data_IF_481441297043
#
_entry.id   IF_481441297043
#
_cell.length_a   1.000
_cell.length_b   1.000
_cell.length_c   1.000
_cell.angle_alpha   90.00
_cell.angle_beta   90.00
_cell.angle_gamma   90.00
#
_symmetry.space_group_name_H-M   'P 1'
#
loop_
_entity.id
_entity.type
_entity.pdbx_description
1 polymer ?
#
# COMPACT_ATOMS: atom_id res chain seq x y z
N UNK A 1 26.06 -17.70 26.56
CA UNK A 1 25.17 -18.86 26.27
C UNK A 1 23.90 -17.76 24.92
N UNK A 2 24.10 -18.02 23.77
CA UNK A 2 23.40 -17.17 22.83
C UNK A 2 22.51 -18.29 22.53
N UNK A 3 20.91 -17.92 22.86
CA UNK A 3 19.91 -18.68 23.16
C UNK A 3 19.48 -18.59 21.16
N UNK A 4 19.58 -19.73 20.55
CA UNK A 4 18.74 -19.68 19.18
C UNK A 4 17.63 -19.95 19.29
N UNK A 5 16.78 -19.08 18.33
CA UNK A 5 15.26 -19.86 18.39
C UNK A 5 15.28 -20.16 16.70
N UNK A 6 14.32 -21.71 16.34
CA UNK A 6 13.88 -22.01 14.89
C UNK A 6 12.57 -21.88 14.70
N UNK A 7 12.46 -21.66 13.54
CA UNK A 7 11.67 -21.06 13.37
C UNK A 7 11.52 -21.70 11.66
N UNK A 8 10.20 -23.11 11.46
CA UNK A 8 10.35 -23.97 10.55
C UNK A 8 8.98 -23.12 9.73
N UNK A 9 9.76 -22.95 8.67
CA UNK A 9 9.10 -22.76 7.16
C UNK A 9 9.14 -24.15 6.28
N UNK A 10 7.83 -23.78 5.31
CA UNK A 10 7.21 -24.99 3.92
C UNK A 10 7.55 -24.35 3.31
N UNK A 11 8.59 -24.92 2.10
CA UNK A 11 8.29 -24.27 0.54
C UNK A 11 8.05 -25.19 -0.55
N UNK A 12 7.21 -25.10 -1.81
CA UNK A 12 6.64 -25.76 -2.47
C UNK A 12 7.38 -25.71 -3.72
N UNK A 13 8.07 -26.82 -4.03
CA UNK A 13 8.94 -26.70 -5.07
C UNK A 13 9.02 -27.51 -5.74
N UNK A 14 8.36 -27.00 -7.48
CA UNK A 14 8.20 -27.89 -8.94
C UNK A 14 9.19 -29.08 -8.65
N UNK A 15 8.89 -30.06 -9.29
CA UNK A 15 9.51 -31.26 -9.69
C UNK A 15 10.21 -31.02 -11.32
N UNK A 16 11.10 -31.25 -11.24
CA UNK A 16 12.06 -31.07 -12.85
C UNK A 16 11.44 -32.48 -13.82
N UNK A 17 11.44 -32.76 -14.64
CA UNK A 17 10.85 -34.26 -15.61
C UNK A 17 11.66 -35.86 -15.40
N UNK A 18 12.46 -35.35 -14.44
CA UNK A 18 13.77 -36.19 -14.09
C UNK A 18 13.13 -36.98 -12.36
N UNK A 19 12.19 -36.38 -11.86
CA UNK A 19 11.43 -36.40 -10.62
C UNK A 19 12.16 -35.45 -9.54
N UNK A 20 13.79 -35.08 -9.93
CA UNK A 20 14.47 -34.18 -8.93
C UNK A 20 13.68 -32.38 -8.68
N UNK A 21 13.96 -32.01 -7.45
CA UNK A 21 13.38 -30.61 -7.33
C UNK A 21 13.84 -29.43 -7.91
N UNK A 22 13.01 -28.75 -8.76
CA UNK A 22 13.54 -27.88 -9.51
C UNK A 22 13.74 -26.48 -8.57
N UNK A 23 15.34 -26.53 -8.20
CA UNK A 23 15.31 -26.02 -7.19
C UNK A 23 16.49 -24.69 -8.39
N UNK A 24 16.39 -24.21 -9.40
CA UNK A 24 16.78 -23.67 -9.87
C UNK A 24 15.97 -22.13 -9.94
N UNK A 25 15.02 -21.69 -9.23
CA UNK A 25 14.21 -20.98 -8.65
C UNK A 25 14.00 -20.55 -7.33
N UNK A 26 15.06 -21.75 -6.48
CA UNK A 26 14.86 -21.40 -5.35
C UNK A 26 16.19 -20.43 -5.19
N UNK A 27 15.52 -19.56 -4.01
CA UNK A 27 16.50 -18.65 -3.01
C UNK A 27 17.17 -19.25 -2.64
N UNK A 28 18.75 -19.36 -2.75
CA UNK A 28 19.66 -19.99 -1.73
C UNK A 28 20.17 -19.78 -0.41
N UNK A 29 19.53 -18.78 -0.11
CA UNK A 29 19.53 -18.35 1.41
C UNK A 29 20.36 -17.18 1.17
N UNK A 30 21.16 -16.44 2.35
CA UNK A 30 22.62 -15.85 2.81
C UNK A 30 22.40 -14.12 1.86
N UNK A 31 23.13 -12.75 1.99
CA UNK A 31 23.20 -11.84 1.84
C UNK A 31 22.77 -11.51 0.42
N UNK A 32 21.49 -10.83 -0.06
CA UNK A 32 20.91 -10.51 -1.46
C UNK A 32 20.70 -8.94 -1.46
N UNK A 33 20.00 -8.88 -1.99
CA UNK A 33 19.61 -7.33 -2.30
C UNK A 33 18.08 -7.87 -2.43
N UNK A 34 17.12 -6.86 -2.03
CA UNK A 34 15.88 -6.99 -1.89
C UNK A 34 14.74 -7.62 -2.41
N UNK A 35 15.29 -6.94 -3.63
CA UNK A 35 14.65 -7.65 -4.82
C UNK A 35 14.57 -8.83 -5.21
N UNK A 36 15.34 -9.64 -4.81
CA UNK A 36 15.70 -11.11 -5.10
C UNK A 36 14.87 -11.78 -4.06
N UNK A 37 14.46 -11.35 -2.65
CA UNK A 37 13.96 -11.46 -1.36
C UNK A 37 12.62 -12.26 -1.70
N UNK A 38 12.36 -13.42 -1.31
CA UNK A 38 10.72 -13.88 -1.47
C UNK A 38 9.34 -13.25 -1.06
N UNK A 39 10.17 -12.60 0.20
CA UNK A 39 8.54 -11.91 0.93
C UNK A 39 8.37 -10.53 -0.20
N UNK A 40 9.54 -9.92 -0.91
CA UNK A 40 9.54 -8.91 -1.96
C UNK A 40 8.56 -9.44 -3.22
N UNK A 41 9.30 -10.60 -3.76
CA UNK A 41 8.17 -10.95 -4.91
C UNK A 41 6.52 -11.57 -4.37
N UNK A 42 6.70 -11.70 -3.39
CA UNK A 42 5.42 -12.30 -2.80
C UNK A 42 4.62 -10.59 -2.62
N UNK A 43 4.91 -9.61 -2.11
CA UNK A 43 4.52 -8.25 -2.07
C UNK A 43 3.93 -7.84 -3.28
N UNK A 44 5.10 -7.97 -4.49
CA UNK A 44 4.63 -7.32 -6.05
C UNK A 44 3.45 -8.41 -6.38
N UNK A 45 3.47 -9.83 -6.05
CA UNK A 45 2.11 -10.62 -6.98
C UNK A 45 0.55 -10.22 -5.68
N UNK A 46 0.98 -9.68 -4.83
CA UNK A 46 -0.44 -9.22 -4.06
C UNK A 46 -0.68 -8.25 -4.37
N UNK A 47 0.64 -7.09 -4.76
CA UNK A 47 -0.17 -5.93 -5.62
C UNK A 47 -1.05 -6.06 -6.93
N UNK A 48 -0.13 -6.54 -7.56
CA UNK A 48 -0.58 -7.09 -8.98
C UNK A 48 -2.18 -8.73 -8.81
N UNK A 49 -2.30 -9.32 -8.00
CA UNK A 49 -3.73 -9.54 -7.29
C UNK A 49 -4.78 -8.91 -7.04
N UNK A 50 -4.33 -7.62 -5.93
CA UNK A 50 -5.25 -7.21 -5.51
C UNK A 50 -5.47 -5.79 -6.48
N UNK A 51 -4.93 -5.34 -7.63
CA UNK A 51 -5.06 -4.60 -8.69
C UNK A 51 -6.11 -5.37 -9.61
N UNK A 52 -5.83 -6.19 -10.10
CA UNK A 52 -6.83 -7.54 -11.03
C UNK A 52 -8.28 -7.64 -10.10
N UNK A 53 -8.37 -7.63 -8.79
CA UNK A 53 -9.49 -8.11 -8.02
C UNK A 53 -10.28 -6.94 -8.13
N UNK A 54 -9.53 -5.51 -7.89
CA UNK A 54 -10.11 -4.55 -8.19
C UNK A 54 -10.76 -3.54 -9.29
N UNK A 55 -9.89 -4.60 -10.42
CA UNK A 55 -10.70 -4.11 -11.85
C UNK A 55 -11.99 -4.79 -11.84
N UNK A 56 -12.11 -6.18 -11.44
CA UNK A 56 -13.20 -6.88 -11.24
C UNK A 56 -14.23 -6.69 -10.03
N UNK A 57 -13.64 -5.23 -9.43
CA UNK A 57 -14.96 -4.81 -8.69
C UNK A 57 -15.35 -5.67 -7.78
N UNK A 58 -14.37 -6.74 -6.82
CA UNK A 58 -14.06 -7.55 -5.78
C UNK A 58 -13.32 -7.21 -4.86
N UNK A 59 -13.83 -5.97 -4.21
CA UNK A 59 -13.03 -5.01 -3.32
C UNK A 59 -12.63 -5.87 -2.06
N UNK A 60 -13.57 -6.28 -1.66
CA UNK A 60 -13.53 -7.37 -0.41
C UNK A 60 -12.27 -8.02 -0.34
N UNK A 61 -12.13 -9.20 -1.29
CA UNK A 61 -10.96 -9.80 -1.63
C UNK A 61 -9.75 -9.49 -1.81
N UNK A 62 -9.88 -8.00 -2.55
CA UNK A 62 -8.75 -6.68 -3.09
C UNK A 62 -7.84 -6.64 -2.03
N UNK A 63 -8.97 -6.02 -0.57
CA UNK A 63 -9.05 -6.16 0.67
C UNK A 63 -7.75 -6.85 1.29
N UNK A 64 -7.66 -8.53 1.33
CA UNK A 64 -7.41 -9.10 1.78
C UNK A 64 -5.48 -9.08 1.50
N UNK A 65 -5.57 -9.12 -0.03
CA UNK A 65 -4.19 -8.68 -0.93
C UNK A 65 -3.32 -7.67 -0.88
N UNK A 66 -4.00 -6.57 -0.06
CA UNK A 66 -3.19 -5.94 0.00
C UNK A 66 -2.42 -5.60 1.53
N UNK A 67 -3.87 -6.06 2.43
CA UNK A 67 -3.38 -6.29 3.89
C UNK A 67 -2.35 -6.97 3.74
N UNK A 68 -2.11 -8.56 3.79
CA UNK A 68 -1.12 -9.22 3.31
C UNK A 68 0.22 -8.71 2.43
N UNK A 69 0.11 -8.13 2.03
CA UNK A 69 1.80 -7.08 1.35
C UNK A 69 1.95 -6.21 2.22
N UNK A 70 0.94 -5.82 3.12
CA UNK A 70 1.52 -4.74 3.95
C UNK A 70 1.83 -5.15 5.00
N UNK A 71 1.25 -6.43 5.57
CA UNK A 71 2.43 -7.30 6.64
C UNK A 71 3.63 -7.51 5.99
N UNK A 72 3.61 -8.80 4.95
CA UNK A 72 4.81 -8.77 4.09
C UNK A 72 5.89 -8.11 4.32
N UNK A 73 5.41 -6.77 4.16
CA UNK A 73 6.60 -5.60 3.58
C UNK A 73 7.39 -4.75 4.75
N UNK A 74 6.43 -5.30 6.15
CA UNK A 74 7.20 -5.38 7.63
C UNK A 74 7.71 -6.10 8.18
N UNK A 75 7.79 -7.54 7.28
CA UNK A 75 8.11 -8.62 8.22
C UNK A 75 9.55 -8.84 7.18
N UNK A 76 9.85 -8.38 6.37
CA UNK A 76 10.45 -7.81 5.18
C UNK A 76 11.88 -6.72 6.10
N UNK A 77 11.26 -5.83 6.61
CA UNK A 77 12.11 -4.77 6.91
C UNK A 77 12.77 -5.37 8.18
N UNK A 78 12.32 -6.26 8.39
CA UNK A 78 13.18 -7.62 9.82
C UNK A 78 13.95 -8.08 9.58
N UNK A 79 13.97 -8.34 7.85
CA UNK A 79 15.28 -9.58 7.54
C UNK A 79 16.66 -9.11 7.44
N UNK A 80 17.36 -10.12 8.05
CA UNK A 80 18.89 -10.15 8.27
C UNK A 80 19.61 -10.03 7.21
N UNK A 81 19.11 -11.08 6.39
CA UNK A 81 20.17 -12.05 5.05
C UNK A 81 19.81 -10.66 3.73
N UNK A 82 19.41 -9.57 3.91
CA UNK A 82 18.72 -8.29 2.89
C UNK A 82 20.25 -7.56 3.18
N UNK A 83 20.65 -7.11 1.90
CA UNK A 83 21.49 -6.55 1.61
C UNK A 83 20.82 -4.79 1.56
N UNK A 84 20.58 -4.03 2.47
CA UNK A 84 19.56 -3.27 2.07
C UNK A 84 20.41 -1.86 1.50
N UNK A 85 19.59 -1.38 0.41
CA UNK A 85 20.21 -0.05 -0.28
C UNK A 85 19.09 1.38 0.22
N UNK A 86 19.74 2.16 0.06
CA UNK A 86 18.78 3.30 -0.06
C UNK A 86 17.28 3.01 -1.37
N UNK A 87 17.72 2.92 -1.70
CA UNK A 87 16.96 2.42 -3.07
C UNK A 87 16.03 1.14 -2.88
N UNK A 88 16.48 0.06 -2.32
CA UNK A 88 15.72 -0.74 -1.66
C UNK A 88 14.21 -0.74 -1.33
N UNK A 89 15.11 0.39 0.51
CA UNK A 89 13.88 0.91 1.24
C UNK A 89 13.09 1.54 0.66
N UNK A 90 13.42 2.32 -0.58
CA UNK A 90 12.47 3.50 -1.15
C UNK A 90 11.37 2.27 -2.16
N UNK A 91 11.96 1.38 -2.63
CA UNK A 91 10.83 0.51 -3.55
C UNK A 91 10.05 -0.28 -2.26
N UNK A 92 10.87 -0.97 -1.10
CA UNK A 92 9.80 -0.92 -0.53
C UNK A 92 8.31 0.13 0.51
N UNK A 93 9.10 0.97 0.69
CA UNK A 93 7.99 1.83 1.29
C UNK A 93 6.95 2.33 0.09
N UNK A 94 7.38 2.59 -1.44
CA UNK A 94 6.68 2.47 -2.42
C UNK A 94 5.44 1.23 -2.68
N UNK A 95 5.88 0.22 -2.47
CA UNK A 95 4.86 -0.95 -2.45
C UNK A 95 3.72 -0.59 -1.12
N UNK A 96 4.15 -0.60 -0.15
CA UNK A 96 3.94 0.20 1.11
C UNK A 96 2.61 0.90 0.86
N UNK A 97 3.13 2.02 0.52
CA UNK A 97 2.30 2.97 0.00
C UNK A 97 1.53 3.02 -0.94
N UNK A 98 1.28 2.54 -1.85
CA UNK A 98 0.84 1.62 -3.38
C UNK A 98 -0.22 0.85 -2.60
N UNK A 99 0.33 -0.03 -1.48
CA UNK A 99 -0.94 -0.84 -0.99
C UNK A 99 -2.23 0.24 -0.57
N UNK A 100 -1.52 1.12 0.44
CA UNK A 100 -2.71 1.44 1.38
C UNK A 100 -3.26 2.61 0.71
N UNK A 101 -2.97 3.31 -0.67
CA UNK A 101 -3.76 3.81 -1.13
C UNK A 101 -4.62 3.20 -2.20
N UNK A 102 -4.40 1.68 -2.48
CA UNK A 102 -5.18 1.00 -3.25
C UNK A 102 -6.11 0.38 -1.75
N UNK A 103 -6.25 0.52 -1.16
CA UNK A 103 -6.67 -0.16 0.08
C UNK A 103 -8.41 0.98 0.34
N UNK A 104 -7.53 2.15 0.37
CA UNK A 104 -8.11 3.43 0.70
C UNK A 104 -9.14 3.66 -0.56
N UNK A 105 -9.30 3.11 -1.79
CA UNK A 105 -9.85 2.72 -2.58
C UNK A 105 -10.89 1.68 -2.51
N UNK A 106 -10.51 0.70 -2.17
CA UNK A 106 -11.40 -0.58 -1.50
C UNK A 106 -12.44 0.03 -0.50
N UNK A 107 -11.96 0.42 0.52
CA UNK A 107 -12.87 0.54 1.97
C UNK A 107 -14.04 1.60 1.35
N UNK A 108 -13.45 2.58 0.89
CA UNK A 108 -14.81 3.66 -0.29
C UNK A 108 -15.56 3.19 -0.82
N UNK A 109 -15.62 2.12 -1.47
CA UNK A 109 -16.38 0.83 -2.74
C UNK A 109 -16.99 0.28 -1.57
N UNK A 110 -16.58 -0.01 -0.01
CA UNK A 110 -17.26 -0.90 0.88
C UNK A 110 -18.02 0.12 1.62
N UNK A 111 -17.87 1.22 1.66
CA UNK A 111 -18.40 2.15 2.37
C UNK A 111 -17.90 2.06 3.74
N UNK A 112 -16.65 1.67 4.35
CA UNK A 112 -16.03 1.32 5.27
C UNK A 112 -15.28 2.80 5.50
N UNK A 113 -16.03 3.74 5.91
CA UNK A 113 -15.35 4.97 5.98
C UNK A 113 -14.08 5.72 6.94
N UNK A 114 -14.26 5.19 8.24
CA UNK A 114 -12.98 4.93 9.13
C UNK A 114 -11.88 4.36 8.28
N UNK A 115 -11.71 2.71 8.11
CA UNK A 115 -10.70 2.81 7.34
C UNK A 115 -10.29 3.18 6.02
N UNK A 116 -10.84 3.68 4.86
CA UNK A 116 -10.91 4.82 3.95
C UNK A 116 -9.93 5.71 4.40
N UNK A 117 -10.36 6.60 5.56
CA UNK A 117 -9.64 7.95 5.85
C UNK A 117 -8.16 7.06 6.54
N UNK A 118 -8.03 6.42 7.63
CA UNK A 118 -6.68 5.49 7.85
C UNK A 118 -5.84 5.23 6.76
N UNK A 119 -6.30 4.70 5.78
CA UNK A 119 -5.37 3.84 4.86
C UNK A 119 -5.30 4.91 3.84
N UNK A 120 -5.65 6.15 3.52
CA UNK A 120 -5.74 7.09 2.65
C UNK A 120 -4.80 8.15 3.27
N UNK A 121 -4.53 8.38 4.57
CA UNK A 121 -3.54 9.17 5.51
C UNK A 121 -2.44 8.28 5.36
N UNK A 122 -2.27 7.29 5.99
CA UNK A 122 -1.27 5.52 5.92
C UNK A 122 -0.11 6.22 4.70
N UNK A 123 -1.18 5.68 3.36
CA UNK A 123 -0.63 6.20 2.04
C UNK A 123 0.57 7.12 1.84
N UNK A 124 0.48 8.49 2.84
CA UNK A 124 1.13 9.51 2.74
C UNK A 124 1.89 9.84 3.53
N UNK A 125 2.13 9.37 4.90
CA UNK A 125 2.40 9.45 6.10
C UNK A 125 3.56 8.02 6.62
N UNK A 126 2.97 6.86 5.84
CA UNK A 126 3.52 5.52 6.59
C UNK A 126 2.54 5.23 8.15
N UNK A 127 3.06 4.05 8.89
CA UNK A 127 2.69 3.34 10.02
C UNK A 127 2.92 4.66 11.20
N UNK A 128 3.53 5.63 11.11
CA UNK A 128 4.31 5.94 11.95
C UNK A 128 3.32 7.52 12.62
N UNK A 129 3.16 7.69 13.55
CA UNK A 129 2.64 8.84 14.38
C UNK A 129 3.90 9.61 15.46
N UNK A 130 4.73 11.12 15.61
CA UNK A 130 4.57 11.48 14.00
C UNK A 130 5.43 10.72 12.70
N UNK A 131 4.81 10.89 11.55
CA UNK A 131 5.18 10.67 10.56
C UNK A 131 7.00 11.01 10.21
N UNK A 132 6.94 10.09 9.62
CA UNK A 132 8.80 9.56 9.04
C UNK A 132 8.47 10.00 7.86
N UNK A 133 9.51 11.36 7.57
CA UNK A 133 9.85 11.61 6.41
C UNK A 133 10.16 10.89 5.56
N UNK A 134 10.85 9.59 5.50
CA UNK A 134 11.09 8.70 4.37
C UNK A 134 10.20 7.78 4.18
N UNK A 135 8.98 7.44 4.59
CA UNK A 135 7.59 7.32 4.35
C UNK A 135 7.32 8.49 2.99
N UNK A 136 7.31 9.68 3.27
CA UNK A 136 6.88 10.41 2.22
C UNK A 136 7.22 9.97 0.49
N UNK A 137 7.38 8.58 0.16
CA UNK A 137 7.35 8.25 -1.10
C UNK A 137 6.78 8.36 -2.46
N UNK A 138 5.27 8.76 -2.02
CA UNK A 138 4.17 8.85 -2.82
C UNK A 138 4.23 9.87 -4.08
N UNK A 139 4.28 10.18 -5.15
CA UNK A 139 3.93 10.84 -5.94
C UNK A 139 3.13 12.11 -5.83
N UNK A 140 3.26 13.06 -6.49
CA UNK A 140 2.26 14.32 -5.56
C UNK A 140 0.93 13.84 -6.63
N UNK A 141 0.71 13.33 -7.77
CA UNK A 141 -1.03 12.47 -8.39
C UNK A 141 -1.36 11.82 -7.56
N UNK A 142 -0.67 11.13 -6.98
CA UNK A 142 -0.53 9.68 -5.86
C UNK A 142 -1.27 10.41 -4.93
N UNK A 143 -0.91 11.62 -4.31
CA UNK A 143 -0.98 12.04 -3.02
C UNK A 143 -2.39 12.74 -3.04
N UNK A 144 -2.75 13.42 -4.48
CA UNK A 144 -3.97 14.03 -4.71
C UNK A 144 -4.98 13.11 -4.62
N UNK A 145 -4.73 12.13 -5.28
CA UNK A 145 -5.97 10.55 -5.34
C UNK A 145 -6.29 9.97 -3.57
N UNK A 146 -5.29 9.97 -2.69
CA UNK A 146 -5.25 10.03 -1.47
C UNK A 146 -6.39 10.69 -1.09
N UNK A 147 -5.43 11.97 -0.76
CA UNK A 147 -6.53 13.52 -0.30
C UNK A 147 -8.48 13.50 -0.66
N UNK A 148 -8.26 13.45 -2.49
CA UNK A 148 -9.58 13.47 -2.91
C UNK A 148 -10.47 12.29 -1.89
N UNK A 149 -10.06 10.92 -2.15
CA UNK A 149 -10.16 9.70 -1.51
C UNK A 149 -10.81 10.10 0.23
N UNK A 150 -9.68 10.35 0.64
CA UNK A 150 -10.09 10.55 2.07
C UNK A 150 -11.46 11.60 2.61
N UNK A 151 -11.56 13.02 1.52
CA UNK A 151 -12.62 14.15 1.79
C UNK A 151 -13.63 13.89 1.11
N UNK A 152 -13.55 12.52 0.31
CA UNK A 152 -14.91 11.46 0.22
C UNK A 152 -15.55 10.99 1.21
N UNK A 153 -14.92 10.02 1.82
CA UNK A 153 -15.02 9.61 3.27
C UNK A 153 -15.00 10.30 4.58
N UNK A 154 -14.78 11.66 4.27
CA UNK A 154 -14.96 12.61 5.52
C UNK A 154 -16.50 12.80 5.25
N UNK A 155 -16.72 13.60 4.18
CA UNK A 155 -17.95 14.24 3.60
C UNK A 155 -19.32 13.16 3.40
N UNK A 156 -18.95 11.89 2.95
CA UNK A 156 -19.77 11.00 2.83
C UNK A 156 -20.19 9.96 3.67
N UNK A 157 -19.16 9.57 4.50
CA UNK A 157 -19.16 8.78 6.47
C UNK A 157 -19.24 9.76 7.60
N UNK A 158 -19.27 10.81 7.58
CA UNK A 158 -18.96 11.71 8.91
C UNK A 158 -19.66 12.60 8.41
N UNK A 159 -20.15 13.21 7.53
CA UNK A 159 -20.98 14.65 7.49
C UNK A 159 -19.74 16.02 7.55
N UNK A 160 -18.28 16.02 7.41
CA UNK A 160 -17.08 16.69 8.06
C UNK A 160 -16.74 17.39 6.71
N UNK A 161 -17.67 18.09 6.05
CA UNK A 161 -17.42 19.02 4.94
C UNK A 161 -15.97 20.01 5.08
N UNK A 162 -16.05 20.62 6.68
CA UNK A 162 -14.38 21.58 6.46
C UNK A 162 -13.69 20.71 6.12
N UNK A 163 -13.65 19.34 6.58
CA UNK A 163 -12.22 18.73 6.80
C UNK A 163 -12.10 18.07 4.67
N UNK A 164 -13.39 17.96 4.14
CA UNK A 164 -13.04 17.48 2.89
C UNK A 164 -12.71 18.20 2.01
N UNK A 165 -12.85 19.74 2.32
CA UNK A 165 -12.81 21.13 1.55
C UNK A 165 -11.59 21.08 1.94
N UNK A 166 -10.39 21.07 3.14
CA UNK A 166 -9.34 21.41 3.17
C UNK A 166 -8.90 19.94 2.33
N UNK A 167 -8.86 18.52 2.37
CA UNK A 167 -8.22 17.99 1.74
C UNK A 167 -8.43 17.96 0.44
N UNK A 168 -9.49 18.60 -0.58
CA UNK A 168 -9.70 18.68 -1.69
C UNK A 168 -8.89 20.16 -2.21
N UNK A 169 -8.64 21.36 -1.50
CA UNK A 169 -7.69 21.96 -1.66
C UNK A 169 -6.70 21.78 -1.73
N UNK A 170 -5.78 21.09 -1.06
CA UNK A 170 -4.52 20.48 -0.97
C UNK A 170 -4.24 19.37 -2.17
N UNK A 171 -5.57 18.76 -2.25
CA UNK A 171 -5.31 17.63 -3.52
C UNK A 171 -5.42 18.62 -4.98
N UNK A 172 -5.74 19.30 -5.08
CA UNK A 172 -5.86 20.50 -6.09
C UNK A 172 -4.33 21.44 -6.04
N UNK A 173 -3.73 21.32 -5.32
CA UNK A 173 -2.26 22.13 -5.42
C UNK A 173 -1.24 20.96 -6.14
N UNK A 174 -1.33 19.57 -5.02
CA UNK A 174 -0.69 18.64 -5.87
C UNK A 174 -1.27 17.95 -7.73
N UNK A 175 -2.38 18.26 -8.18
CA UNK A 175 -2.92 17.75 -9.21
C UNK A 175 -4.01 19.19 -9.76
N UNK A 176 -3.51 20.31 -10.18
CA UNK A 176 -3.70 21.64 -10.46
C UNK A 176 -5.20 20.92 -11.85
N UNK A 177 -4.98 20.40 -12.83
CA UNK A 177 -5.42 20.27 -13.53
C UNK A 177 -6.66 19.20 -14.11
N UNK A 178 -6.76 18.57 -12.54
CA UNK A 178 -7.31 17.29 -12.11
C UNK A 178 -9.05 18.00 -12.23
N UNK A 179 -9.95 18.00 -13.09
CA UNK A 179 -11.25 18.17 -13.09
C UNK A 179 -11.79 17.66 -12.23
N UNK A 180 -11.29 16.23 -11.91
CA UNK A 180 -12.51 16.03 -10.79
C UNK A 180 -12.39 16.35 -9.53
N UNK A 181 -11.12 16.64 -9.03
CA UNK A 181 -10.65 17.64 -7.70
C UNK A 181 -11.68 19.00 -7.41
N UNK A 182 -11.31 19.20 -8.55
CA UNK A 182 -11.94 20.79 -9.09
C UNK A 182 -13.31 20.98 -8.82
N UNK A 183 -14.04 19.92 -9.54
CA UNK A 183 -15.80 19.76 -9.60
C UNK A 183 -15.75 19.57 -8.08
N UNK A 184 -15.34 18.38 -7.47
CA UNK A 184 -15.63 17.62 -6.12
C UNK A 184 -15.27 19.09 -4.87
N UNK A 185 -14.35 19.94 -5.14
CA UNK A 185 -14.30 21.10 -4.53
C UNK A 185 -15.33 22.06 -4.45
N UNK A 186 -15.51 22.48 -5.78
CA UNK A 186 -16.66 23.58 -5.71
C UNK A 186 -18.02 23.25 -5.51
N UNK A 187 -18.01 21.44 -5.68
CA UNK A 187 -19.35 20.98 -4.96
C UNK A 187 -19.17 21.14 -3.50
N UNK A 188 -18.28 20.69 -2.79
CA UNK A 188 -18.34 20.82 -1.74
C UNK A 188 -18.34 22.16 -0.53
N UNK A 189 -17.61 23.08 -1.64
CA UNK A 189 -17.39 24.33 -0.86
C UNK A 189 -18.85 24.65 -0.92
N UNK A 190 -19.68 24.80 -1.90
CA UNK A 190 -21.13 25.36 -1.91
C UNK A 190 -22.36 24.65 -0.85
N UNK A 191 -22.08 23.12 -0.82
CA UNK A 191 -22.81 22.26 0.20
C UNK A 191 -22.21 23.24 1.68
N UNK A 192 -21.16 23.50 1.87
CA UNK A 192 -20.74 24.12 3.65
C UNK A 192 -21.40 25.42 3.77
N UNK A 193 -21.73 26.27 2.80
CA UNK A 193 -22.64 27.44 2.86
C UNK A 193 -23.90 27.29 3.35
#
# INVERSE_FOLDING_TARGET
MAAGSYQLGFQITPLLEHGGLDSSGDFKGGPHPVEDDPLFRLCTENRDGGNKLVQEGRHEEAVGRYSELIMQSRALENETDILWTEEGRIQVRQLRAAAYLNLSLCFLKLKQWTHAVNTATRAMQGDKDPADPKEDVLAPEKKAKALFRRAQAQRDGFAKMDEAVKDLKKAAEYAPEDKAVQQELRLTMLALK
#
